data_IF_841197466231
#
_entry.id   IF_841197466231
#
_cell.length_a   1.000
_cell.length_b   1.000
_cell.length_c   1.000
_cell.angle_alpha   90.00
_cell.angle_beta   90.00
_cell.angle_gamma   90.00
#
_symmetry.space_group_name_H-M   'P 1'
#
loop_
_entity.id
_entity.type
_entity.pdbx_description
1 polymer ?
#
# COMPACT_ATOMS: atom_id res chain seq x y z
N UNK A 1 14.11 0.13 -6.88
CA UNK A 1 12.40 -0.66 -6.98
C UNK A 1 12.26 -0.99 -5.81
N UNK A 2 11.33 -0.97 -5.07
CA UNK A 2 11.21 -1.99 -4.08
C UNK A 2 9.70 -2.84 -4.08
N UNK A 3 10.39 -4.19 -3.64
CA UNK A 3 9.08 -5.42 -4.31
C UNK A 3 8.79 -5.97 -3.22
N UNK A 4 7.53 -5.94 -2.68
CA UNK A 4 7.22 -6.48 -1.61
C UNK A 4 6.14 -7.44 -2.60
N UNK A 5 5.82 -8.57 -2.87
CA UNK A 5 4.95 -9.59 -3.44
C UNK A 5 3.77 -9.55 -2.67
N UNK A 6 3.79 -9.40 -1.36
CA UNK A 6 2.62 -9.40 -0.75
C UNK A 6 1.77 -7.86 -0.82
N UNK A 7 2.53 -7.15 -0.61
CA UNK A 7 1.78 -5.44 -0.65
C UNK A 7 1.46 -5.36 -1.90
N UNK A 8 1.56 -5.57 -3.26
CA UNK A 8 1.38 -5.96 -4.59
C UNK A 8 0.31 -7.06 -4.72
N UNK A 9 0.05 -8.24 -4.43
CA UNK A 9 -0.92 -9.03 -4.36
C UNK A 9 -1.98 -8.13 -3.64
N UNK A 10 -1.70 -7.78 -2.89
CA UNK A 10 -3.13 -6.62 -2.23
C UNK A 10 -3.53 -5.90 -2.95
N UNK A 11 -2.78 -4.84 -2.95
CA UNK A 11 -3.26 -3.57 -4.11
C UNK A 11 -4.34 -4.04 -5.41
N UNK A 12 -3.54 -5.39 -6.07
CA UNK A 12 -4.20 -6.04 -7.26
C UNK A 12 -5.57 -6.74 -6.77
N UNK A 13 -5.55 -7.25 -5.65
CA UNK A 13 -7.17 -7.79 -5.38
C UNK A 13 -7.69 -6.44 -4.80
N UNK A 14 -7.33 -5.14 -4.85
CA UNK A 14 -8.03 -3.96 -4.57
C UNK A 14 -8.13 -3.96 -2.78
N UNK A 15 -7.19 -4.72 -2.02
CA UNK A 15 -7.33 -4.37 -0.57
C UNK A 15 -6.28 -3.15 0.00
N UNK A 16 -6.80 -2.01 -0.66
CA UNK A 16 -5.97 -0.83 -0.49
C UNK A 16 -5.90 -0.95 1.01
N UNK A 17 -6.46 -1.06 1.86
CA UNK A 17 -6.23 -0.66 3.57
C UNK A 17 -5.73 -1.60 4.62
N UNK A 18 -5.46 -2.87 3.73
CA UNK A 18 -3.92 -3.66 4.11
C UNK A 18 -2.88 -3.66 3.24
N UNK A 19 -2.82 -3.40 1.80
CA UNK A 19 -1.96 -3.15 1.13
C UNK A 19 -1.35 -1.69 2.14
N UNK A 20 -1.81 -0.77 2.60
CA UNK A 20 -0.97 0.39 3.38
C UNK A 20 -0.35 -0.11 4.50
N UNK A 21 -1.10 -0.82 5.16
CA UNK A 21 -0.40 -1.64 6.28
C UNK A 21 1.16 -2.05 6.00
N UNK A 22 0.93 -2.90 5.09
CA UNK A 22 1.73 -4.20 4.36
C UNK A 22 2.99 -2.84 4.28
N UNK A 23 2.77 -2.03 3.41
CA UNK A 23 4.04 -0.77 3.09
C UNK A 23 4.22 -0.33 3.99
N UNK A 24 3.85 0.26 5.26
CA UNK A 24 4.19 0.63 6.52
C UNK A 24 5.79 -0.42 7.16
N UNK A 25 4.80 -1.65 6.83
CA UNK A 25 6.14 -2.71 7.75
C UNK A 25 7.29 -2.83 6.52
N UNK A 26 6.81 -2.59 5.37
CA UNK A 26 8.10 -2.52 4.52
C UNK A 26 9.15 -1.53 4.74
N UNK A 27 8.64 0.23 4.95
CA UNK A 27 9.18 1.13 5.30
C UNK A 27 9.92 0.89 6.63
N UNK A 28 9.96 0.12 7.40
CA UNK A 28 10.42 -0.42 8.47
C UNK A 28 11.73 -1.04 8.46
N UNK A 29 11.40 -1.81 7.05
CA UNK A 29 12.65 -2.86 6.51
C UNK A 29 13.49 -2.76 5.33
N UNK A 30 13.63 -1.38 4.99
CA UNK A 30 13.94 -0.87 3.63
C UNK A 30 15.28 -0.43 4.67
N UNK A 31 16.61 -0.33 4.00
CA UNK A 31 17.58 0.48 4.13
C UNK A 31 18.13 2.09 3.73
N UNK A 32 17.57 1.66 2.58
CA UNK A 32 17.66 3.01 1.86
C UNK A 32 16.43 4.33 1.79
N UNK A 33 17.19 5.22 2.15
CA UNK A 33 15.95 6.43 1.89
C UNK A 33 15.59 6.56 0.68
N UNK A 34 15.95 6.40 -0.51
CA UNK A 34 15.12 6.08 -1.30
C UNK A 34 14.33 5.09 -1.37
N UNK A 35 14.26 4.14 -0.92
CA UNK A 35 12.89 2.69 -0.65
C UNK A 35 12.37 3.15 0.19
N UNK A 36 12.76 3.86 1.05
CA UNK A 36 11.64 4.22 2.07
C UNK A 36 10.61 5.38 1.44
N UNK A 37 11.10 6.21 0.75
CA UNK A 37 10.35 7.27 -0.02
C UNK A 37 9.11 6.45 -1.12
N UNK A 38 9.97 5.32 -1.82
CA UNK A 38 8.94 4.48 -2.54
C UNK A 38 7.73 3.64 -1.89
N UNK A 39 7.84 3.14 -0.65
CA UNK A 39 7.07 2.42 0.39
C UNK A 39 6.02 3.88 0.56
N UNK A 40 6.41 4.71 0.86
CA UNK A 40 5.23 5.94 1.62
C UNK A 40 4.72 6.30 0.10
N UNK A 41 5.49 6.73 -0.89
CA UNK A 41 4.70 6.77 -2.19
C UNK A 41 3.39 5.65 -2.17
N UNK A 42 3.54 4.67 -2.39
CA UNK A 42 2.86 3.44 -2.74
C UNK A 42 1.82 3.30 -1.16
N UNK A 43 2.53 3.62 -0.31
CA UNK A 43 1.06 3.53 0.91
C UNK A 43 -0.22 5.01 0.72
N UNK A 44 0.91 6.10 0.28
CA UNK A 44 -0.34 7.42 0.37
C UNK A 44 -1.08 6.50 -1.04
N UNK A 45 -0.68 5.94 -1.98
CA UNK A 45 -1.36 5.63 -3.23
C UNK A 45 -2.87 4.99 -3.01
N UNK A 46 -2.21 3.47 -2.05
CA UNK A 46 -3.15 2.82 -1.23
C UNK A 46 -4.46 3.48 -0.50
N UNK A 47 -3.95 4.06 0.59
CA UNK A 47 -4.99 5.06 1.18
C UNK A 47 -6.14 5.75 0.45
N UNK A 48 -5.13 6.75 -0.51
CA UNK A 48 -6.04 7.41 -1.32
C UNK A 48 -7.20 6.66 -2.59
N UNK A 49 -6.56 5.34 -3.02
CA UNK A 49 -7.61 4.66 -3.57
C UNK A 49 -8.36 3.66 -2.70
N UNK A 50 -8.23 3.29 -1.44
CA UNK A 50 -8.69 2.75 -0.21
C UNK A 50 -9.80 3.86 -0.19
N UNK A 51 -9.99 4.86 0.09
CA UNK A 51 -10.64 6.31 0.34
C UNK A 51 -11.67 7.06 -1.13
N UNK A 52 -11.10 6.69 -2.00
CA UNK A 52 -11.55 6.37 -3.39
C UNK A 52 -12.87 5.55 -4.04
N UNK A 53 -12.69 4.10 -3.51
CA UNK A 53 -13.18 3.21 -3.15
C UNK A 53 -14.56 3.27 -2.25
N UNK A 54 -15.63 3.42 -3.09
CA UNK A 54 -16.96 3.59 -2.16
C UNK A 54 -16.75 2.26 -1.55
N UNK A 55 -16.98 1.92 -0.57
CA UNK A 55 -17.50 1.05 0.16
C UNK A 55 -18.67 0.50 -0.90
N UNK A 56 -18.63 -0.31 -1.30
CA UNK A 56 -20.03 -0.99 -1.94
C UNK A 56 -21.30 -1.00 -0.73
N UNK A 57 -21.70 0.32 -0.76
CA UNK A 57 -22.79 0.22 0.27
C UNK A 57 -24.34 -0.92 0.16
N UNK A 58 -23.49 -2.00 0.64
CA UNK A 58 -24.31 -2.87 0.45
C UNK A 58 -26.05 -2.55 1.32
N UNK A 59 -27.04 -1.72 0.51
CA UNK A 59 -28.53 -1.95 0.66
C UNK A 59 -29.00 -3.18 1.09
#
# INVERSE_FOLDING_TARGET
MIHDSKAEDLEAKGLYRRAATRWAEVMQQVNTDKEREQAVKRRAECIHKAARSPVMLDN
#
